data_IF_774657494447
#
_entry.id   IF_774657494447
#
_cell.length_a   1.000
_cell.length_b   1.000
_cell.length_c   1.000
_cell.angle_alpha   90.00
_cell.angle_beta   90.00
_cell.angle_gamma   90.00
#
_symmetry.space_group_name_H-M   'P 1'
#
loop_
_entity.id
_entity.type
_entity.pdbx_description
1 polymer ?
#
# COMPACT_ATOMS: atom_id res chain seq x y z
N UNK A 1 2.73 13.48 0.54
CA UNK A 1 1.79 13.56 1.69
C UNK A 1 2.71 13.92 2.68
N UNK A 2 2.07 14.67 3.51
CA UNK A 2 2.41 15.18 5.34
C UNK A 2 2.38 13.68 5.40
N UNK A 3 4.02 13.94 6.23
CA UNK A 3 4.26 12.25 7.18
C UNK A 3 3.58 12.54 8.65
N UNK A 4 2.10 13.15 9.05
CA UNK A 4 2.51 13.40 10.05
C UNK A 4 0.77 13.64 10.48
N UNK A 5 0.83 13.17 11.86
CA UNK A 5 -0.91 12.94 12.48
C UNK A 5 -0.17 13.58 13.65
N UNK A 6 -1.48 14.34 13.83
CA UNK A 6 -1.81 15.33 15.22
C UNK A 6 -2.67 14.22 15.77
N UNK A 7 -1.97 14.25 17.10
CA UNK A 7 -2.81 13.27 18.35
C UNK A 7 -2.95 14.36 19.35
N UNK A 8 -4.70 14.55 19.90
CA UNK A 8 -4.74 14.68 21.14
C UNK A 8 -4.65 13.77 22.05
N UNK A 9 -3.80 14.08 23.40
CA UNK A 9 -3.42 13.21 24.41
C UNK A 9 -4.48 12.50 25.14
N UNK A 10 -6.13 13.93 25.38
CA UNK A 10 -6.96 14.14 26.40
C UNK A 10 -8.49 12.96 25.86
N UNK A 11 -8.39 13.13 24.50
CA UNK A 11 -9.37 12.06 23.57
C UNK A 11 -9.67 11.59 22.89
N UNK A 12 -7.82 11.20 22.66
CA UNK A 12 -7.48 10.79 21.52
C UNK A 12 -8.07 10.68 19.81
N UNK A 13 -8.44 11.71 19.95
CA UNK A 13 -9.00 12.35 18.31
C UNK A 13 -7.66 12.51 17.97
N UNK A 14 -7.64 12.03 16.65
CA UNK A 14 -6.63 12.21 15.58
C UNK A 14 -6.85 13.06 14.40
N UNK A 15 -6.24 13.88 13.49
CA UNK A 15 -6.22 15.11 12.75
C UNK A 15 -5.11 14.62 11.75
N UNK A 16 -5.38 13.89 10.72
CA UNK A 16 -4.15 14.61 9.40
C UNK A 16 -4.22 15.65 8.68
N UNK A 17 -3.04 16.68 8.69
CA UNK A 17 -2.99 17.92 7.80
C UNK A 17 -3.03 17.64 6.94
N UNK A 18 -3.87 18.54 5.83
CA UNK A 18 -3.35 18.43 4.30
C UNK A 18 -3.87 19.45 3.65
N UNK A 19 -3.03 20.49 2.35
CA UNK A 19 -2.66 21.69 1.74
C UNK A 19 -4.51 21.72 1.60
N UNK A 20 -5.73 20.75 1.53
CA UNK A 20 -6.92 21.45 1.25
C UNK A 20 -7.91 21.84 2.19
N UNK A 21 -7.02 21.62 4.12
CA UNK A 21 -8.30 21.91 5.13
C UNK A 21 -8.34 23.47 4.69
N UNK A 22 -8.00 24.27 4.29
CA UNK A 22 -8.29 25.35 3.85
C UNK A 22 -8.89 25.79 2.33
N UNK A 23 -9.23 24.72 1.81
CA UNK A 23 -10.02 25.60 0.65
C UNK A 23 -11.76 24.86 0.82
N UNK A 24 -12.41 25.79 0.37
CA UNK A 24 -13.77 25.75 0.34
C UNK A 24 -14.78 24.64 0.31
N UNK A 25 -15.46 24.46 0.51
CA UNK A 25 -16.70 23.32 -0.02
C UNK A 25 -17.77 23.99 -0.36
N UNK A 26 -18.39 23.81 -1.30
CA UNK A 26 -19.21 24.02 -2.53
C UNK A 26 -20.82 23.24 -2.28
N UNK A 27 -21.83 23.78 -1.85
CA UNK A 27 -23.53 23.12 -1.83
C UNK A 27 -24.05 24.21 -3.06
N UNK A 28 -24.76 23.22 -3.86
CA UNK A 28 -25.62 23.48 -5.10
C UNK A 28 -26.98 24.57 -4.36
N UNK A 29 -27.07 25.41 -4.87
CA UNK A 29 -28.76 25.99 -3.81
C UNK A 29 -29.24 25.96 -5.39
N UNK A 30 -30.64 25.22 -5.22
CA UNK A 30 -31.43 25.09 -6.12
C UNK A 30 -32.67 26.59 -6.36
N UNK A 31 -33.22 27.21 -5.34
CA UNK A 31 -33.46 28.65 -5.35
C UNK A 31 -32.63 29.39 -6.14
N UNK A 32 -31.48 29.53 -5.94
CA UNK A 32 -30.75 30.24 -7.12
C UNK A 32 -30.38 29.69 -8.21
N UNK A 33 -30.50 28.57 -8.32
CA UNK A 33 -29.58 27.59 -9.31
C UNK A 33 -28.18 28.14 -9.76
N UNK A 34 -27.48 28.22 -8.29
CA UNK A 34 -26.01 28.44 -8.05
C UNK A 34 -25.25 27.64 -6.77
N UNK A 35 -23.65 27.67 -7.01
CA UNK A 35 -23.21 27.62 -6.04
C UNK A 35 -22.64 28.15 -5.03
N UNK A 36 -23.16 28.18 -3.99
CA UNK A 36 -22.91 28.55 -2.42
C UNK A 36 -21.48 27.87 -2.26
N UNK A 37 -20.24 28.97 -1.98
CA UNK A 37 -18.99 28.59 -1.45
C UNK A 37 -18.78 28.42 0.41
N UNK A 38 -18.39 27.63 0.64
CA UNK A 38 -18.34 27.54 2.30
C UNK A 38 -16.89 27.28 2.54
N UNK A 39 -16.54 28.40 3.32
CA UNK A 39 -15.32 28.72 3.72
C UNK A 39 -14.98 27.63 4.82
N UNK A 40 -13.80 26.82 4.66
CA UNK A 40 -13.37 25.67 5.52
C UNK A 40 -12.23 25.98 6.16
N UNK A 41 -11.85 25.63 7.14
CA UNK A 41 -10.33 25.61 7.71
C UNK A 41 -10.54 24.37 8.79
N UNK A 42 -10.00 23.17 8.83
CA UNK A 42 -10.55 21.99 9.12
C UNK A 42 -9.30 22.08 10.77
N UNK A 43 -8.15 22.61 10.35
CA UNK A 43 -6.96 22.29 11.20
C UNK A 43 -7.30 23.21 12.03
N UNK A 44 -7.58 24.43 12.01
CA UNK A 44 -8.56 25.79 12.69
C UNK A 44 -9.22 25.39 13.63
N UNK A 45 -10.57 24.22 13.55
CA UNK A 45 -11.26 24.32 13.93
C UNK A 45 -10.79 23.14 14.90
N UNK A 46 -10.00 22.09 14.40
CA UNK A 46 -9.44 20.93 15.08
C UNK A 46 -8.71 21.35 16.67
N UNK A 47 -7.85 22.37 15.85
CA UNK A 47 -7.23 23.63 16.92
C UNK A 47 -8.06 24.14 18.04
N UNK A 48 -9.05 24.50 17.50
CA UNK A 48 -10.08 25.59 18.99
C UNK A 48 -10.65 24.50 19.46
N UNK A 49 -11.37 23.38 19.11
CA UNK A 49 -11.97 22.36 19.56
C UNK A 49 -11.24 21.41 20.73
N UNK A 50 -9.57 21.73 20.47
CA UNK A 50 -8.87 21.24 21.25
C UNK A 50 -7.78 22.38 22.26
N UNK A 51 -8.13 23.17 22.15
CA UNK A 51 -7.34 24.58 22.70
C UNK A 51 -6.92 24.08 23.84
N UNK A 52 -7.60 23.52 24.83
CA UNK A 52 -7.62 23.24 26.30
C UNK A 52 -6.43 21.99 26.26
N UNK A 53 -6.49 21.08 25.26
CA UNK A 53 -5.57 19.47 25.24
C UNK A 53 -4.44 19.81 24.76
N UNK A 54 -3.23 19.11 25.09
CA UNK A 54 -2.14 18.47 24.89
C UNK A 54 -2.14 17.64 23.66
N UNK A 55 -1.49 18.37 22.49
CA UNK A 55 -1.15 17.69 21.39
C UNK A 55 0.11 17.10 21.07
N UNK A 56 0.36 16.08 20.19
CA UNK A 56 1.72 15.16 20.17
C UNK A 56 1.34 15.16 18.22
N UNK A 57 2.80 15.11 18.04
CA UNK A 57 2.73 14.69 16.70
C UNK A 57 3.21 13.06 16.58
N UNK A 58 2.77 12.77 15.38
CA UNK A 58 3.05 11.10 15.35
C UNK A 58 3.12 11.02 14.07
N UNK A 59 4.57 11.23 13.29
CA UNK A 59 5.25 10.64 12.55
C UNK A 59 4.93 9.44 11.76
N UNK A 60 4.47 8.80 10.39
CA UNK A 60 4.08 7.82 9.86
C UNK A 60 5.63 7.02 9.10
N UNK A 61 5.61 5.79 10.11
CA UNK A 61 6.95 4.99 9.43
C UNK A 61 6.63 4.34 8.56
N UNK A 62 7.45 4.56 7.68
CA UNK A 62 7.75 4.08 5.60
C UNK A 62 7.23 2.62 5.83
N UNK A 63 7.13 2.76 4.75
CA UNK A 63 6.44 0.81 4.23
C UNK A 63 5.68 0.65 5.58
N UNK A 64 4.79 1.17 6.19
CA UNK A 64 4.19 0.29 7.07
C UNK A 64 2.73 0.23 6.83
N UNK A 65 2.36 1.13 5.06
CA UNK A 65 0.97 1.04 4.67
C UNK A 65 0.57 -0.49 4.56
N UNK A 66 -0.82 -1.17 4.85
CA UNK A 66 -1.52 -1.57 4.16
C UNK A 66 -2.56 -1.55 4.10
N UNK A 67 -3.65 -2.49 3.20
CA UNK A 67 -5.01 -1.92 2.36
C UNK A 67 -5.36 -3.66 1.95
N UNK A 68 -7.04 -3.60 2.04
CA UNK A 68 -7.21 -5.17 2.01
C UNK A 68 -8.45 -4.35 0.27
N UNK A 69 -7.91 -3.03 -0.15
CA UNK A 69 -9.11 -2.44 -1.37
C UNK A 69 -8.25 -1.66 -2.32
N UNK A 70 -8.68 -1.68 -3.20
CA UNK A 70 -8.18 -1.03 -4.47
C UNK A 70 -8.04 0.72 -3.88
N UNK A 71 -6.94 1.43 -5.01
CA UNK A 71 -7.17 2.75 -4.53
C UNK A 71 -7.98 3.24 -5.39
N UNK A 72 -8.89 3.25 -6.22
CA UNK A 72 -9.49 3.46 -7.04
C UNK A 72 -10.74 3.20 -5.47
N UNK A 73 -10.98 2.31 -4.52
CA UNK A 73 -12.42 2.51 -3.46
C UNK A 73 -12.21 3.33 -2.78
N UNK A 74 -13.14 4.35 -2.90
CA UNK A 74 -13.21 5.43 -2.04
C UNK A 74 -13.79 5.13 -0.97
N UNK A 75 -14.92 3.94 -0.44
CA UNK A 75 -15.10 3.94 1.14
C UNK A 75 -13.62 2.96 1.67
N UNK A 76 -12.50 3.00 1.42
CA UNK A 76 -11.65 1.86 1.69
C UNK A 76 -11.01 2.00 2.98
N UNK A 77 -10.90 1.06 3.77
CA UNK A 77 -9.90 1.16 5.27
C UNK A 77 -8.71 0.55 5.00
N UNK A 78 -8.23 1.29 5.32
CA UNK A 78 -6.36 1.08 5.71
C UNK A 78 -5.95 1.18 6.64
N UNK A 79 -4.48 0.92 6.98
CA UNK A 79 -4.03 0.61 7.95
C UNK A 79 -1.90 1.32 7.92
N UNK A 80 -1.61 1.77 8.98
CA UNK A 80 -0.03 2.20 8.78
C UNK A 80 0.00 1.79 10.20
N UNK A 81 1.40 2.36 10.48
CA UNK A 81 2.62 2.69 11.91
C UNK A 81 2.54 3.91 11.87
N UNK A 82 2.62 4.91 12.80
CA UNK A 82 2.67 6.10 13.43
C UNK A 82 3.58 6.07 14.61
N UNK A 83 4.59 6.80 15.12
CA UNK A 83 5.11 7.23 16.09
C UNK A 83 5.34 8.62 16.44
N UNK A 84 5.19 8.93 17.73
CA UNK A 84 5.81 9.99 18.36
C UNK A 84 7.67 10.26 18.71
N UNK A 85 8.34 9.31 18.74
CA UNK A 85 9.59 8.39 18.88
C UNK A 85 9.85 8.47 19.97
N UNK A 86 8.20 8.25 20.92
CA UNK A 86 8.46 6.95 22.69
C UNK A 86 7.60 5.69 22.17
N UNK A 87 6.44 5.69 21.36
CA UNK A 87 5.61 4.75 21.08
C UNK A 87 5.53 4.60 19.34
N UNK A 88 5.07 3.20 19.07
CA UNK A 88 4.37 2.72 17.79
C UNK A 88 3.37 2.93 17.88
N UNK A 89 2.36 3.32 16.87
CA UNK A 89 0.53 3.22 17.20
C UNK A 89 0.45 2.29 15.62
N UNK A 90 -0.59 1.59 15.86
CA UNK A 90 -1.02 1.22 14.37
C UNK A 90 -2.52 2.25 14.07
N UNK A 91 -2.37 2.88 13.07
CA UNK A 91 -3.55 3.75 12.75
C UNK A 91 -4.67 3.18 11.96
N UNK A 92 -5.87 3.41 11.74
CA UNK A 92 -6.62 2.80 10.92
C UNK A 92 -7.02 3.94 10.21
N UNK A 93 -7.09 4.43 8.93
CA UNK A 93 -7.65 5.34 8.10
C UNK A 93 -9.00 4.46 7.47
N UNK A 94 -9.95 5.41 7.99
CA UNK A 94 -11.81 4.66 6.97
C UNK A 94 -12.62 5.99 6.82
N UNK A 95 -13.26 6.11 6.15
CA UNK A 95 -14.82 6.46 5.95
C UNK A 95 -15.56 6.17 5.84
N UNK A 96 -17.03 6.72 5.95
CA UNK A 96 -18.25 5.58 5.97
C UNK A 96 -19.33 5.92 4.74
N UNK A 97 -18.64 7.00 4.12
CA UNK A 97 -19.23 7.51 2.80
C UNK A 97 -18.26 8.22 1.99
N UNK A 98 -18.65 8.41 0.83
CA UNK A 98 -17.64 9.35 -0.09
C UNK A 98 -17.89 10.77 0.25
N UNK A 99 -19.08 10.86 0.46
CA UNK A 99 -18.99 12.56 0.96
C UNK A 99 -18.71 12.83 2.42
N UNK A 100 -17.96 11.75 3.05
CA UNK A 100 -17.49 12.06 4.26
C UNK A 100 -16.23 12.06 4.30
N UNK A 101 -15.35 13.11 5.06
CA UNK A 101 -14.13 13.45 5.63
C UNK A 101 -13.18 11.66 5.72
N UNK A 102 -12.64 12.06 5.59
CA UNK A 102 -11.46 10.61 6.21
C UNK A 102 -11.04 10.80 7.77
N UNK A 103 -11.23 9.51 8.73
CA UNK A 103 -11.46 9.32 9.58
C UNK A 103 -10.21 8.54 10.42
N UNK A 104 -9.26 8.45 11.15
CA UNK A 104 -8.27 8.16 11.78
C UNK A 104 -8.58 7.81 13.00
N UNK A 105 -8.12 7.00 13.70
CA UNK A 105 -8.11 6.17 14.89
C UNK A 105 -7.20 5.05 15.56
N UNK A 106 -6.67 5.17 16.13
CA UNK A 106 -5.65 4.27 17.31
C UNK A 106 -6.28 3.25 17.31
N UNK A 107 -5.80 2.00 16.61
CA UNK A 107 -6.17 0.69 16.69
C UNK A 107 -5.62 -0.55 17.50
N UNK A 108 -6.30 -1.57 18.36
CA UNK A 108 -5.36 -2.41 19.27
C UNK A 108 -4.92 -3.67 18.46
N UNK A 109 -4.64 -3.34 17.28
CA UNK A 109 -4.01 -4.45 16.45
C UNK A 109 -2.45 -4.06 16.23
N UNK A 110 -1.82 -5.06 15.64
CA UNK A 110 -0.31 -5.19 15.30
C UNK A 110 -0.54 -5.53 13.53
N UNK A 111 0.10 -4.53 13.07
CA UNK A 111 -0.09 -5.00 11.13
C UNK A 111 1.31 -5.94 11.54
N UNK A 112 1.48 -7.43 11.02
CA UNK A 112 2.31 -8.40 11.09
C UNK A 112 1.91 -8.55 9.08
N UNK A 113 3.95 -8.43 8.85
CA UNK A 113 3.70 -8.50 7.44
C UNK A 113 4.17 -10.02 7.49
N UNK A 114 3.75 -10.44 6.54
CA UNK A 114 4.29 -11.73 5.79
C UNK A 114 5.17 -11.66 5.05
N UNK A 115 6.08 -13.19 4.75
CA UNK A 115 6.98 -13.35 3.22
C UNK A 115 6.68 -12.68 2.24
N UNK A 116 7.11 -11.74 1.28
CA UNK A 116 6.87 -11.41 0.04
C UNK A 116 7.03 -12.75 -0.86
N UNK A 117 5.91 -13.06 -1.05
CA UNK A 117 5.37 -13.37 -2.89
C UNK A 117 5.88 -12.96 -3.45
N UNK A 118 6.86 -13.63 -5.16
CA UNK A 118 7.03 -12.87 -6.62
C UNK A 118 6.31 -14.25 -7.14
N UNK A 119 6.11 -13.82 -8.23
CA UNK A 119 5.21 -14.65 -9.29
C UNK A 119 5.30 -14.09 -11.05
N UNK A 120 5.41 -14.72 -11.35
CA UNK A 120 5.20 -14.54 -13.07
C UNK A 120 3.98 -14.12 -13.30
N UNK A 121 3.71 -13.01 -14.21
CA UNK A 121 2.36 -12.96 -14.83
C UNK A 121 2.26 -13.97 -16.12
N UNK A 122 1.92 -15.14 -15.52
CA UNK A 122 2.34 -16.41 -16.99
C UNK A 122 1.49 -16.61 -18.12
N UNK A 123 0.26 -16.13 -17.83
CA UNK A 123 -1.35 -16.12 -18.68
C UNK A 123 -1.09 -14.94 -19.47
N UNK A 124 -0.62 -13.96 -18.89
CA UNK A 124 -0.30 -12.27 -19.99
C UNK A 124 0.79 -12.51 -20.53
N UNK A 125 1.88 -12.96 -20.36
CA UNK A 125 3.21 -13.39 -20.92
C UNK A 125 3.07 -14.04 -21.95
N UNK A 126 1.94 -15.25 -22.03
CA UNK A 126 2.27 -16.47 -22.52
C UNK A 126 1.41 -15.73 -24.08
N UNK A 127 0.48 -14.74 -23.40
CA UNK A 127 -0.64 -14.09 -24.27
C UNK A 127 0.52 -13.63 -24.88
N UNK A 128 0.93 -12.27 -24.86
CA UNK A 128 1.86 -11.41 -25.42
C UNK A 128 3.08 -12.19 -26.32
N UNK A 129 3.67 -13.11 -25.82
CA UNK A 129 4.41 -13.96 -26.86
C UNK A 129 4.16 -14.29 -28.07
N UNK A 130 3.00 -14.81 -27.71
CA UNK A 130 1.95 -15.18 -29.13
C UNK A 130 1.75 -14.36 -29.62
N UNK A 131 1.07 -13.17 -29.44
CA UNK A 131 0.74 -11.77 -30.28
C UNK A 131 2.28 -11.65 -31.42
N UNK A 132 3.33 -11.34 -30.46
CA UNK A 132 4.58 -10.91 -31.04
C UNK A 132 5.54 -12.49 -31.73
N UNK A 133 4.85 -13.39 -31.76
CA UNK A 133 5.95 -14.75 -32.15
C UNK A 133 5.99 -14.34 -33.72
N UNK A 134 5.31 -13.46 -34.54
CA UNK A 134 5.33 -12.82 -35.58
C UNK A 134 6.88 -12.39 -35.76
N UNK A 135 6.78 -11.64 -35.07
CA UNK A 135 7.78 -10.50 -34.50
C UNK A 135 9.43 -10.82 -34.74
N UNK A 136 9.24 -11.71 -33.59
CA UNK A 136 10.35 -12.66 -32.86
C UNK A 136 10.80 -14.03 -33.66
N UNK A 137 9.72 -14.75 -33.91
CA UNK A 137 10.17 -15.87 -35.10
C UNK A 137 9.58 -16.95 -33.87
N UNK A 138 9.07 -17.04 -32.72
CA UNK A 138 9.18 -17.94 -31.12
C UNK A 138 8.01 -18.64 -31.44
N UNK A 139 8.02 -20.35 -31.72
CA UNK A 139 7.10 -21.13 -32.06
C UNK A 139 6.65 -21.18 -30.71
N UNK A 140 5.55 -21.88 -30.87
CA UNK A 140 4.46 -22.33 -29.53
C UNK A 140 5.15 -22.96 -28.40
N UNK A 141 6.10 -24.33 -29.02
CA UNK A 141 6.57 -24.98 -28.37
C UNK A 141 7.84 -24.21 -27.27
N UNK A 142 8.59 -23.51 -28.01
CA UNK A 142 9.53 -22.53 -27.07
C UNK A 142 9.39 -21.47 -26.65
N UNK A 143 7.96 -20.94 -26.64
CA UNK A 143 7.08 -19.91 -25.99
C UNK A 143 6.85 -21.18 -24.91
N UNK A 144 6.01 -21.79 -24.72
CA UNK A 144 6.41 -22.64 -23.51
C UNK A 144 7.42 -23.37 -22.82
N UNK A 145 8.63 -23.43 -23.42
CA UNK A 145 9.63 -23.62 -22.60
C UNK A 145 9.98 -22.61 -21.52
N UNK A 146 10.32 -20.74 -22.65
CA UNK A 146 10.40 -19.93 -21.94
C UNK A 146 9.79 -19.90 -20.48
N UNK A 147 8.56 -19.83 -20.99
CA UNK A 147 8.03 -19.37 -19.50
C UNK A 147 7.62 -20.37 -18.47
N UNK A 148 8.14 -21.85 -18.83
CA UNK A 148 9.03 -22.58 -17.99
C UNK A 148 10.14 -22.40 -17.23
N UNK A 149 10.96 -21.88 -17.75
CA UNK A 149 12.04 -21.28 -17.33
C UNK A 149 12.28 -20.74 -16.42
N UNK A 150 11.50 -19.36 -17.04
CA UNK A 150 11.45 -18.23 -16.46
C UNK A 150 10.34 -18.77 -14.95
N UNK A 151 9.78 -18.89 -14.89
CA UNK A 151 8.98 -19.46 -13.46
C UNK A 151 10.03 -20.04 -12.81
N UNK A 152 10.95 -20.87 -13.16
CA UNK A 152 11.72 -21.69 -12.74
C UNK A 152 13.01 -21.10 -11.95
N UNK A 153 13.56 -19.44 -12.90
CA UNK A 153 14.13 -19.05 -12.67
C UNK A 153 13.98 -17.83 -11.19
N UNK A 154 12.50 -17.72 -11.65
CA UNK A 154 11.80 -16.32 -10.70
C UNK A 154 11.44 -17.20 -9.36
N UNK A 155 11.13 -18.23 -8.98
CA UNK A 155 10.90 -19.09 -7.94
C UNK A 155 12.04 -19.37 -6.72
N UNK A 156 13.51 -18.98 -7.58
CA UNK A 156 14.46 -18.52 -6.77
C UNK A 156 15.00 -17.52 -6.10
N UNK A 157 14.15 -16.17 -6.81
CA UNK A 157 15.06 -15.11 -6.94
C UNK A 157 14.52 -14.29 -5.76
N UNK A 158 15.76 -13.78 -5.01
CA UNK A 158 15.91 -13.03 -4.15
C UNK A 158 15.04 -11.16 -4.32
N UNK A 159 14.90 -10.66 -3.46
CA UNK A 159 14.22 -9.50 -3.74
C UNK A 159 15.62 -7.97 -3.93
N UNK A 160 16.44 -8.62 -3.32
CA UNK A 160 17.37 -7.57 -4.00
C UNK A 160 17.60 -7.91 -5.49
N UNK A 161 17.56 -8.79 -6.11
CA UNK A 161 18.13 -9.05 -7.59
C UNK A 161 16.61 -8.86 -8.78
N UNK A 162 15.65 -7.58 -7.75
CA UNK A 162 14.71 -7.20 -8.63
C UNK A 162 14.96 -5.77 -8.34
N UNK A 163 13.95 -4.58 -9.45
CA UNK A 163 13.79 -3.60 -9.26
C UNK A 163 12.86 -2.67 -9.61
N UNK A 164 12.15 -2.39 -8.64
CA UNK A 164 10.82 -1.74 -8.72
C UNK A 164 10.39 -0.97 -9.52
N UNK A 165 9.26 -1.33 -10.47
CA UNK A 165 8.86 -0.45 -11.40
C UNK A 165 7.39 -0.02 -11.00
N UNK A 166 6.56 -0.58 -10.54
CA UNK A 166 5.57 0.47 -10.28
C UNK A 166 4.51 -0.78 -9.61
N UNK A 167 3.27 0.41 -8.87
CA UNK A 167 2.44 -0.45 -8.07
C UNK A 167 0.97 -0.78 -8.84
N UNK A 168 0.38 -2.34 -8.11
CA UNK A 168 -0.87 -2.43 -8.97
C UNK A 168 -2.19 -1.10 -8.09
N UNK A 169 -2.69 -0.58 -8.95
CA UNK A 169 -4.08 -0.01 -8.90
C UNK A 169 -4.99 -0.36 -7.66
N UNK A 170 -5.13 -2.14 -8.58
CA UNK A 170 -6.15 -2.58 -7.86
C UNK A 170 -5.77 -3.77 -6.87
N UNK A 171 -4.53 -4.07 -6.18
CA UNK A 171 -4.62 -4.25 -5.07
C UNK A 171 -3.08 -3.07 -4.05
N UNK A 172 -3.32 -2.24 -3.35
CA UNK A 172 -2.12 -1.72 -2.96
C UNK A 172 -0.94 -2.96 -2.17
N UNK A 173 -0.79 -3.87 -1.90
CA UNK A 173 -0.48 -4.79 -1.59
C UNK A 173 0.65 -5.41 -2.48
N UNK A 174 0.14 -5.36 -4.13
CA UNK A 174 0.79 -5.66 -5.14
C UNK A 174 2.05 -4.64 -5.63
N UNK A 175 3.30 -5.09 -6.23
CA UNK A 175 3.85 -4.39 -7.22
C UNK A 175 4.20 -4.82 -7.76
N UNK A 176 4.76 -4.13 -8.69
CA UNK A 176 5.47 -4.89 -10.18
C UNK A 176 7.23 -4.64 -10.22
N UNK A 177 7.80 -5.58 -10.22
CA UNK A 177 9.05 -5.15 -10.45
C UNK A 177 9.88 -6.23 -11.63
N UNK A 178 10.74 -5.28 -12.09
CA UNK A 178 11.66 -6.03 -13.60
C UNK A 178 12.77 -6.97 -12.78
N UNK A 179 13.62 -8.22 -13.53
CA UNK A 179 14.78 -8.68 -13.69
C UNK A 179 16.47 -7.12 -13.39
N UNK A 180 16.93 -7.01 -12.67
CA UNK A 180 18.23 -6.51 -12.52
C UNK A 180 18.83 -6.86 -13.78
N UNK A 181 19.66 -5.87 -14.95
CA UNK A 181 20.24 -6.68 -15.91
C UNK A 181 21.35 -7.30 -15.25
N UNK A 182 22.27 -7.77 -14.44
CA UNK A 182 23.27 -8.66 -14.42
C UNK A 182 22.08 -10.13 -14.28
N UNK A 183 20.67 -9.93 -13.94
CA UNK A 183 19.78 -11.26 -13.50
C UNK A 183 19.54 -11.10 -14.38
N UNK A 184 18.96 -10.43 -15.37
CA UNK A 184 18.40 -10.98 -16.53
C UNK A 184 19.27 -11.51 -17.67
N UNK A 185 20.36 -10.94 -17.57
CA UNK A 185 21.65 -11.73 -18.94
C UNK A 185 21.61 -13.06 -17.85
N UNK A 186 21.74 -13.42 -16.56
CA UNK A 186 21.83 -14.72 -16.16
C UNK A 186 20.61 -15.81 -16.44
N UNK A 187 19.59 -14.76 -16.53
CA UNK A 187 18.49 -15.82 -17.04
C UNK A 187 18.44 -15.93 -18.48
N UNK A 188 18.85 -15.04 -19.13
CA UNK A 188 19.20 -15.63 -20.67
C UNK A 188 20.37 -16.24 -21.30
N UNK A 189 21.31 -16.32 -20.16
CA UNK A 189 22.43 -17.55 -20.36
C UNK A 189 21.93 -18.80 -20.25
N UNK A 190 21.01 -19.20 -19.38
CA UNK A 190 20.34 -20.44 -19.38
C UNK A 190 19.51 -20.44 -20.42
N UNK A 191 18.90 -19.91 -21.00
CA UNK A 191 18.90 -19.87 -22.36
C UNK A 191 18.81 -20.61 -23.52
N UNK A 192 20.54 -20.08 -23.40
CA UNK A 192 21.00 -20.71 -24.50
C UNK A 192 21.54 -21.89 -24.81
N UNK A 193 20.73 -22.68 -23.87
CA UNK A 193 21.13 -24.76 -24.12
C UNK A 193 19.85 -24.97 -24.97
N UNK A 194 19.01 -24.04 -25.17
CA UNK A 194 17.65 -24.28 -25.95
C UNK A 194 17.40 -23.35 -27.34
N UNK A 195 17.74 -22.12 -27.50
CA UNK A 195 17.61 -20.87 -28.27
C UNK A 195 19.03 -20.88 -28.72
N UNK A 196 18.79 -20.41 -30.38
CA UNK A 196 19.85 -20.05 -30.86
C UNK A 196 20.46 -18.56 -30.90
N UNK A 197 21.70 -18.03 -31.12
CA UNK A 197 22.45 -16.55 -30.92
C UNK A 197 21.19 -15.52 -31.26
N UNK A 198 20.58 -15.81 -32.66
CA UNK A 198 19.76 -14.83 -32.85
C UNK A 198 18.23 -14.74 -32.34
N UNK A 199 17.81 -15.81 -31.39
CA UNK A 199 16.52 -16.14 -30.44
C UNK A 199 17.15 -15.51 -29.48
N UNK A 200 18.25 -15.48 -28.65
CA UNK A 200 18.43 -15.16 -27.33
C UNK A 200 18.91 -13.50 -27.76
N UNK A 201 18.50 -12.94 -28.88
CA UNK A 201 19.01 -11.47 -29.25
C UNK A 201 17.35 -11.13 -29.22
N UNK A 202 16.29 -11.94 -30.00
CA UNK A 202 15.02 -11.52 -29.80
C UNK A 202 14.60 -11.60 -28.71
N UNK A 203 14.71 -12.52 -27.88
CA UNK A 203 14.37 -12.79 -26.37
C UNK A 203 15.15 -11.31 -25.44
N UNK A 204 16.19 -11.37 -26.00
CA UNK A 204 16.83 -10.14 -25.02
C UNK A 204 15.87 -8.44 -25.41
N UNK A 205 15.68 -8.49 -26.47
CA UNK A 205 14.69 -7.43 -27.04
C UNK A 205 13.51 -7.06 -26.36
N UNK A 206 12.71 -9.00 -26.72
CA UNK A 206 11.31 -9.13 -25.91
C UNK A 206 11.23 -8.50 -24.37
N UNK A 207 12.47 -9.01 -23.96
CA UNK A 207 12.88 -8.52 -22.10
C UNK A 207 12.35 -7.00 -22.19
N UNK A 208 13.36 -6.30 -22.73
CA UNK A 208 13.68 -5.12 -22.67
C UNK A 208 12.15 -4.22 -23.15
N UNK A 209 11.74 -5.00 -23.97
CA UNK A 209 10.43 -3.90 -24.58
C UNK A 209 9.05 -4.10 -23.59
N UNK A 210 8.90 -5.36 -23.03
CA UNK A 210 8.36 -5.74 -22.16
C UNK A 210 8.48 -5.70 -20.96
N UNK A 211 9.47 -4.68 -20.20
CA UNK A 211 9.82 -4.35 -18.59
C UNK A 211 9.00 -3.40 -17.97
N UNK A 212 8.52 -2.45 -18.73
CA UNK A 212 7.73 -1.22 -17.92
C UNK A 212 7.21 -1.59 -17.08
N UNK A 213 6.69 -0.72 -16.02
CA UNK A 213 5.61 -0.89 -15.26
C UNK A 213 4.81 -1.95 -14.39
N UNK A 214 4.12 -2.10 -15.73
CA UNK A 214 3.25 -3.94 -15.22
C UNK A 214 3.20 -4.51 -16.22
N UNK A 215 3.66 -4.44 -16.92
CA UNK A 215 4.41 -5.32 -18.80
C UNK A 215 4.53 -6.78 -17.61
N UNK A 216 4.69 -7.39 -18.48
CA UNK A 216 4.39 -8.69 -18.96
C UNK A 216 5.66 -9.75 -18.45
N UNK A 217 6.49 -9.27 -18.42
CA UNK A 217 7.98 -9.86 -17.90
C UNK A 217 8.13 -9.56 -16.74
N UNK A 218 7.67 -8.10 -15.81
CA UNK A 218 7.87 -7.69 -14.19
C UNK A 218 7.32 -8.60 -13.92
N UNK A 219 7.64 -9.13 -12.58
CA UNK A 219 7.12 -10.07 -11.53
C UNK A 219 6.26 -9.12 -10.70
N UNK A 220 5.10 -10.24 -10.20
CA UNK A 220 4.19 -9.51 -8.94
C UNK A 220 4.82 -10.04 -7.97
N UNK A 221 5.13 -8.53 -6.80
CA UNK A 221 5.22 -8.99 -5.84
C UNK A 221 4.34 -8.41 -4.43
N UNK A 222 3.47 -9.54 -4.15
CA UNK A 222 2.74 -9.34 -3.25
C UNK A 222 3.34 -9.53 -1.91
N UNK A 223 2.93 -8.23 -0.92
CA UNK A 223 3.09 -8.19 0.37
C UNK A 223 2.36 -8.35 1.25
N UNK A 224 2.10 -10.08 1.79
CA UNK A 224 0.51 -9.74 2.56
C UNK A 224 0.76 -9.65 3.78
N UNK A 225 -0.42 -9.38 4.50
CA UNK A 225 -0.34 -9.13 5.94
C UNK A 225 -1.74 -9.33 6.56
N UNK A 226 -1.28 -9.37 8.03
CA UNK A 226 -2.57 -9.82 8.89
C UNK A 226 -2.58 -8.92 9.98
N UNK A 227 -4.36 -8.30 10.42
CA UNK A 227 -4.03 -7.91 11.91
C UNK A 227 -3.85 -8.86 12.89
N UNK A 228 -3.35 -8.53 14.00
CA UNK A 228 -3.15 -9.39 15.21
C UNK A 228 -3.70 -8.59 16.23
N UNK A 229 -4.43 -8.99 17.35
CA UNK A 229 -4.93 -8.27 18.74
C UNK A 229 -3.51 -8.16 18.87
N UNK A 230 -3.64 -6.37 19.93
CA UNK A 230 -2.27 -5.94 20.33
C UNK A 230 -2.48 -6.50 21.89
N UNK A 231 -1.81 -7.41 22.89
CA UNK A 231 -1.80 -8.17 24.14
C UNK A 231 -1.46 -6.87 25.46
N UNK A 232 -0.38 -6.16 24.60
CA UNK A 232 0.02 -5.04 25.49
C UNK A 232 -1.04 -4.24 25.81
N UNK A 233 -1.57 -3.52 24.86
CA UNK A 233 -2.78 -2.38 24.93
C UNK A 233 -4.11 -3.06 25.61
N UNK A 234 -4.50 -4.30 25.00
CA UNK A 234 -5.34 -4.73 25.92
C UNK A 234 -5.18 -4.46 27.62
N UNK A 235 -4.00 -5.11 28.02
CA UNK A 235 -3.39 -4.86 29.63
C UNK A 235 -3.69 -3.42 29.91
N UNK A 236 -3.41 -2.20 29.40
CA UNK A 236 -3.35 -1.24 29.76
C UNK A 236 -4.57 -0.51 29.49
N UNK A 237 -6.18 -0.78 28.71
CA UNK A 237 -7.44 -0.65 28.48
C UNK A 237 -7.84 -1.13 29.53
N UNK A 238 -7.66 -1.77 30.02
CA UNK A 238 -8.44 -3.10 31.27
C UNK A 238 -7.80 -2.49 32.84
N UNK A 239 -6.82 -1.51 32.42
CA UNK A 239 -6.04 -1.14 34.11
C UNK A 239 -6.56 0.36 33.90
N UNK A 240 -6.69 0.74 33.28
CA UNK A 240 -7.89 2.23 32.27
C UNK A 240 -9.22 2.43 33.32
N UNK A 241 -9.88 1.14 32.87
CA UNK A 241 -11.12 1.09 33.31
C UNK A 241 -11.22 0.53 34.29
N UNK A 242 -9.86 0.25 35.08
CA UNK A 242 -10.68 -0.14 36.15
C UNK A 242 -10.01 1.12 37.62
N UNK A 243 -9.41 2.03 37.37
CA UNK A 243 -9.29 3.02 37.88
C UNK A 243 -9.82 3.91 37.91
N UNK A 244 -10.88 3.89 36.86
CA UNK A 244 -12.45 4.72 37.31
C UNK A 244 -13.56 4.30 38.05
N UNK A 245 -13.12 3.07 38.66
CA UNK A 245 -14.11 2.36 39.50
C UNK A 245 -13.54 2.34 40.54
N UNK A 246 -12.83 3.39 41.23
CA UNK A 246 -12.57 3.03 42.83
C UNK A 246 -13.76 4.43 43.49
N UNK A 247 -14.54 3.26 43.61
CA UNK A 247 -15.72 3.64 44.54
C UNK A 247 -15.54 4.05 45.98
N UNK A 248 -15.95 5.88 46.38
CA UNK A 248 -15.93 5.93 47.17
C UNK A 248 -16.50 5.18 48.85
N UNK A 249 -15.56 4.35 49.43
CA UNK A 249 -16.01 4.44 50.49
C UNK A 249 -15.89 5.21 51.56
N UNK A 250 -17.16 5.50 52.07
CA UNK A 250 -17.01 6.25 53.01
C UNK A 250 -17.53 5.27 54.24
N UNK A 251 -16.44 5.75 55.51
CA UNK A 251 -16.94 4.99 57.25
C UNK A 251 -17.71 5.64 57.31
N UNK A 252 -18.38 5.27 58.23
CA UNK A 252 -19.07 5.46 59.60
C UNK A 252 -20.84 5.39 59.20
#
# INVERSE_FOLDING_TARGET
MENIIIRCLQCNELFCPTEYDTFPSYSYDRETDDFIEIECDDLTEFKDAHRNHDTVKLYVVEGSFCSQYAYWEPIREDYFLASDGTEIYTIRRYRTHINRPLKYQIVDFEIVFGKPIVKVQEADLKAQMIIDSKIYGFSKEKIRIFIRLYRSFISRIELEDLEETGFSFDNPMVSYAKLKDRVKEEFLNRCKSIFDEKEIENLRCFIDENSEYNDVMNVEITKPYYLKPSLTRLQNSYEDANLNHTIHKHSI
#
